data_IF_127773560997
#
_entry.id   IF_127773560997
#
_cell.length_a   1.000
_cell.length_b   1.000
_cell.length_c   1.000
_cell.angle_alpha   90.00
_cell.angle_beta   90.00
_cell.angle_gamma   90.00
#
_symmetry.space_group_name_H-M   'P 1'
#
loop_
_entity.id
_entity.type
_entity.pdbx_description
1 polymer ?
#
# COMPACT_ATOMS: atom_id res chain seq x y z
N UNK A 1 34.45 22.24 -8.66
CA UNK A 1 33.63 21.19 -8.23
C UNK A 1 34.03 19.82 -7.67
N UNK A 2 33.15 19.33 -6.39
CA UNK A 2 33.65 17.66 -5.93
C UNK A 2 33.70 16.51 -6.74
N UNK A 3 34.84 15.59 -6.76
CA UNK A 3 34.26 14.60 -8.02
C UNK A 3 33.63 13.82 -6.98
N UNK A 4 32.83 12.53 -7.62
CA UNK A 4 31.93 11.61 -7.15
C UNK A 4 32.68 11.04 -5.96
N UNK A 5 33.76 10.51 -5.61
CA UNK A 5 34.39 10.29 -4.41
C UNK A 5 34.46 11.21 -3.13
N UNK A 6 34.80 12.54 -3.69
CA UNK A 6 34.98 13.77 -2.57
C UNK A 6 33.26 14.22 -2.05
N UNK A 7 32.32 13.71 -2.48
CA UNK A 7 30.76 13.72 -2.40
C UNK A 7 30.55 13.07 -1.63
N UNK A 8 30.68 11.51 -1.72
CA UNK A 8 30.40 10.52 -0.56
C UNK A 8 30.95 10.54 0.40
N UNK A 9 32.58 10.81 0.72
CA UNK A 9 33.26 11.12 1.63
C UNK A 9 32.39 12.34 2.87
N UNK A 10 32.50 13.09 2.10
CA UNK A 10 31.30 14.20 2.79
C UNK A 10 30.22 13.58 3.26
N UNK A 11 29.83 13.03 3.38
CA UNK A 11 28.60 12.53 3.76
C UNK A 11 29.54 11.13 5.25
N UNK A 12 30.31 10.98 5.12
CA UNK A 12 30.72 9.91 5.98
C UNK A 12 30.71 9.97 7.06
N UNK A 13 30.82 11.42 8.11
CA UNK A 13 30.27 11.46 9.32
C UNK A 13 29.38 11.08 9.74
N UNK A 14 27.61 11.12 9.19
CA UNK A 14 26.50 10.44 9.21
C UNK A 14 26.43 9.12 8.92
N UNK A 15 26.86 8.86 7.47
CA UNK A 15 26.37 7.25 7.04
C UNK A 15 27.84 6.85 7.23
N UNK A 16 27.66 5.48 6.78
CA UNK A 16 28.96 4.30 6.87
C UNK A 16 29.24 4.40 4.80
N UNK A 17 30.68 3.86 4.97
CA UNK A 17 31.16 4.31 3.36
C UNK A 17 29.51 3.68 2.01
N UNK A 18 29.27 2.50 2.37
CA UNK A 18 28.20 1.47 1.90
C UNK A 18 26.95 2.47 1.21
N UNK A 19 26.60 3.42 2.32
CA UNK A 19 25.03 3.80 2.54
C UNK A 19 25.14 5.43 1.83
N UNK A 20 26.63 6.11 2.30
CA UNK A 20 27.04 7.58 2.00
C UNK A 20 27.17 7.25 0.32
N UNK A 21 28.15 6.10 -0.41
CA UNK A 21 28.03 5.62 -1.99
C UNK A 21 26.30 5.51 -2.21
N UNK A 22 25.71 4.74 -2.01
CA UNK A 22 24.36 4.60 -2.09
C UNK A 22 23.69 5.88 -2.33
N UNK A 23 23.45 6.90 -1.48
CA UNK A 23 22.76 8.70 -1.67
C UNK A 23 23.10 8.95 -2.50
N UNK A 24 24.59 9.21 -2.71
CA UNK A 24 25.48 10.12 -3.62
C UNK A 24 24.67 9.37 -5.71
N UNK A 25 25.09 8.42 -5.31
CA UNK A 25 24.42 7.50 -6.87
C UNK A 25 23.33 7.63 -7.03
N UNK A 26 22.09 7.80 -5.92
CA UNK A 26 20.74 7.86 -6.30
C UNK A 26 20.43 9.53 -6.20
N UNK A 27 21.04 9.85 -5.78
CA UNK A 27 21.39 11.60 -6.12
C UNK A 27 21.73 12.15 -8.17
N UNK A 28 22.54 11.35 -8.30
CA UNK A 28 23.26 11.63 -9.47
C UNK A 28 22.24 11.06 -10.82
N UNK A 29 21.62 9.94 -10.26
CA UNK A 29 20.88 9.37 -11.19
C UNK A 29 19.39 10.09 -10.72
N UNK A 30 18.89 10.24 -10.16
CA UNK A 30 17.73 10.97 -9.93
C UNK A 30 17.63 12.21 -10.51
N UNK A 31 18.87 13.14 -10.22
CA UNK A 31 18.41 14.09 -11.02
C UNK A 31 19.78 14.96 -12.05
N UNK A 32 20.50 14.08 -12.34
CA UNK A 32 21.54 14.27 -13.62
C UNK A 32 21.13 13.05 -14.81
N UNK A 33 19.92 11.90 -14.13
CA UNK A 33 20.44 10.82 -15.00
C UNK A 33 21.66 9.66 -15.57
N UNK A 34 22.60 10.27 -14.70
CA UNK A 34 23.72 9.06 -13.96
C UNK A 34 23.83 7.93 -14.16
N UNK A 35 24.06 6.41 -15.06
CA UNK A 35 24.51 5.41 -14.79
C UNK A 35 25.46 5.28 -14.25
N UNK A 36 25.86 4.10 -13.25
CA UNK A 36 27.18 4.12 -12.22
C UNK A 36 28.74 4.10 -13.70
N UNK A 37 28.37 4.01 -14.57
CA UNK A 37 29.14 4.22 -15.96
C UNK A 37 30.10 5.37 -15.76
N UNK A 38 29.38 6.22 -16.21
CA UNK A 38 28.90 7.53 -16.23
C UNK A 38 29.35 8.02 -14.97
N UNK A 39 28.86 7.59 -13.50
CA UNK A 39 29.52 7.84 -12.40
C UNK A 39 30.92 8.00 -12.29
N UNK A 40 31.83 6.40 -12.48
CA UNK A 40 32.61 5.74 -12.65
C UNK A 40 33.55 6.50 -13.55
N UNK A 41 33.13 7.00 -15.01
CA UNK A 41 33.86 7.74 -16.04
C UNK A 41 34.21 9.21 -15.51
N UNK A 42 33.31 9.57 -14.83
CA UNK A 42 33.95 10.80 -14.22
C UNK A 42 33.17 11.80 -14.41
N UNK A 43 31.89 11.52 -15.22
CA UNK A 43 30.94 12.68 -15.70
C UNK A 43 30.12 14.01 -14.82
N UNK A 44 30.47 13.48 -13.44
CA UNK A 44 29.97 13.76 -12.47
C UNK A 44 30.88 15.70 -12.66
N UNK A 45 32.45 15.58 -13.20
CA UNK A 45 32.97 16.87 -13.35
C UNK A 45 32.72 17.29 -14.90
N UNK A 46 31.85 17.07 -14.86
CA UNK A 46 31.14 17.57 -16.51
C UNK A 46 29.94 18.52 -16.56
N UNK A 47 29.28 18.45 -15.35
CA UNK A 47 28.33 19.32 -14.86
C UNK A 47 28.67 21.03 -15.31
N UNK A 48 27.37 21.20 -15.58
CA UNK A 48 27.59 23.11 -15.57
C UNK A 48 27.38 23.51 -14.58
N UNK A 49 27.81 24.63 -14.64
CA UNK A 49 28.22 25.72 -12.77
C UNK A 49 26.38 25.98 -12.15
N UNK A 50 25.74 25.56 -12.82
CA UNK A 50 24.21 25.58 -11.95
C UNK A 50 24.28 24.83 -11.46
N UNK A 51 24.49 22.84 -12.07
CA UNK A 51 24.12 21.88 -11.90
C UNK A 51 24.76 21.85 -10.85
N UNK A 52 26.28 22.13 -10.75
CA UNK A 52 27.05 21.91 -9.45
C UNK A 52 27.13 22.72 -8.54
N UNK A 53 25.75 24.04 -8.66
CA UNK A 53 25.84 24.37 -7.41
C UNK A 53 24.40 23.44 -7.03
N UNK A 54 23.29 23.04 -7.47
CA UNK A 54 22.09 22.14 -7.07
C UNK A 54 22.46 21.28 -6.54
N UNK A 55 23.76 20.48 -7.10
CA UNK A 55 24.49 19.58 -6.25
C UNK A 55 25.13 19.42 -4.74
N UNK A 56 26.09 20.82 -4.99
CA UNK A 56 26.42 20.87 -3.90
C UNK A 56 24.86 21.84 -2.60
N UNK A 57 23.92 22.12 -2.78
CA UNK A 57 23.00 22.33 -2.24
C UNK A 57 22.26 20.75 -2.14
N UNK A 58 22.42 20.48 -2.49
CA UNK A 58 21.74 18.46 -2.33
C UNK A 58 22.64 18.14 -0.70
N UNK A 59 23.87 18.10 -1.38
CA UNK A 59 24.70 17.29 -0.82
C UNK A 59 25.18 18.25 0.87
N UNK A 60 24.35 19.76 0.53
CA UNK A 60 24.40 20.13 2.59
C UNK A 60 23.60 19.96 3.03
N UNK A 61 22.28 19.51 2.55
CA UNK A 61 21.09 18.97 2.89
C UNK A 61 21.22 17.27 3.54
N UNK A 62 21.82 16.74 2.67
CA UNK A 62 22.04 15.10 3.36
C UNK A 62 22.98 15.36 4.32
N UNK A 63 24.31 16.30 4.43
CA UNK A 63 25.11 16.61 5.53
C UNK A 63 24.40 17.12 6.94
N UNK A 64 23.30 17.17 6.67
CA UNK A 64 22.01 17.95 7.79
C UNK A 64 21.58 16.48 8.29
N UNK A 65 21.85 14.89 7.69
CA UNK A 65 20.91 14.33 8.35
C UNK A 65 19.85 14.11 7.16
N UNK A 66 19.05 15.12 6.66
CA UNK A 66 17.45 14.97 6.20
C UNK A 66 17.90 14.12 4.93
N UNK A 67 16.80 12.83 5.03
CA UNK A 67 16.78 11.84 4.37
C UNK A 67 16.21 12.36 2.49
N UNK A 68 17.27 11.44 2.16
CA UNK A 68 17.58 11.49 0.40
C UNK A 68 16.21 11.48 -0.32
N UNK A 69 15.04 10.47 -0.06
CA UNK A 69 13.91 10.87 -0.49
C UNK A 69 13.00 12.19 -0.24
N UNK A 70 13.68 12.85 0.78
CA UNK A 70 12.98 14.43 0.91
C UNK A 70 13.58 15.64 0.10
N UNK A 71 15.47 15.24 0.09
CA UNK A 71 15.95 15.60 -0.69
C UNK A 71 15.70 16.08 -1.95
N UNK A 72 15.63 14.96 -2.28
CA UNK A 72 14.84 14.84 -3.96
C UNK A 72 13.49 15.23 -4.47
N UNK A 73 12.87 15.19 -2.93
CA UNK A 73 11.16 14.96 -2.91
C UNK A 73 10.57 13.91 -3.83
N UNK A 74 11.13 12.63 -3.68
CA UNK A 74 10.75 11.16 -4.71
C UNK A 74 11.02 10.50 -3.79
N UNK A 75 10.44 9.25 -3.85
CA UNK A 75 10.47 7.40 -2.98
C UNK A 75 10.30 6.79 -4.24
N UNK A 76 10.93 5.28 -4.51
CA UNK A 76 10.34 4.33 -5.05
C UNK A 76 9.71 3.49 -3.96
N UNK A 77 8.50 3.07 -4.80
CA UNK A 77 7.94 1.90 -3.90
C UNK A 77 7.02 1.21 -5.22
N UNK A 78 6.79 -0.36 -5.13
CA UNK A 78 6.59 -0.86 -5.80
C UNK A 78 6.71 -0.89 -7.41
N UNK A 79 8.24 -0.11 -7.77
CA UNK A 79 8.16 -0.04 -8.93
C UNK A 79 7.85 0.80 -9.53
N UNK A 80 7.70 2.01 -8.41
CA UNK A 80 7.10 3.63 -9.27
C UNK A 80 7.45 4.61 -8.24
N UNK A 81 7.67 5.54 -8.96
CA UNK A 81 8.10 7.02 -8.52
C UNK A 81 7.29 7.55 -7.76
N UNK A 82 6.81 7.91 -6.53
CA UNK A 82 6.00 8.41 -5.81
C UNK A 82 6.67 10.39 -4.98
N UNK A 83 6.09 11.16 -5.64
CA UNK A 83 6.35 12.67 -4.44
C UNK A 83 6.34 12.18 -3.63
N UNK A 84 6.72 12.78 -2.71
CA UNK A 84 7.21 12.79 -0.60
C UNK A 84 7.60 13.71 -0.55
N UNK A 85 7.20 14.59 0.74
CA UNK A 85 7.82 15.83 1.17
C UNK A 85 7.43 16.05 2.72
N UNK A 86 8.02 16.33 3.74
CA UNK A 86 8.28 16.06 5.32
C UNK A 86 6.38 16.78 5.61
N UNK A 87 6.96 16.03 6.83
CA UNK A 87 4.82 15.29 7.32
C UNK A 87 4.24 14.43 6.36
N UNK A 88 4.82 13.86 5.55
CA UNK A 88 4.47 12.44 5.09
C UNK A 88 5.41 11.49 5.21
N UNK A 89 5.10 10.31 6.34
CA UNK A 89 5.75 9.29 5.48
C UNK A 89 6.63 8.56 4.63
N UNK A 90 7.70 8.10 4.63
CA UNK A 90 8.63 7.92 3.19
C UNK A 90 7.84 6.74 3.34
N UNK A 91 7.63 6.15 1.75
CA UNK A 91 7.06 5.14 1.83
C UNK A 91 8.51 3.84 2.04
N UNK A 92 8.39 2.54 2.45
CA UNK A 92 9.04 1.88 2.69
C UNK A 92 8.89 0.33 2.21
N UNK A 93 10.15 -0.43 1.72
CA UNK A 93 10.18 -1.47 1.01
C UNK A 93 9.21 -2.98 2.22
N UNK A 94 8.86 -3.08 2.81
CA UNK A 94 8.59 -3.65 3.95
C UNK A 94 7.20 -3.47 3.55
N UNK A 95 6.38 -2.60 3.73
CA UNK A 95 5.16 -2.18 3.10
C UNK A 95 4.45 -2.96 1.35
N UNK A 96 5.76 -2.70 0.54
CA UNK A 96 5.31 -3.09 -0.80
C UNK A 96 5.16 -4.70 -0.97
N UNK A 97 6.11 -5.26 -0.21
CA UNK A 97 5.60 -6.45 0.16
C UNK A 97 4.17 -6.90 0.54
N UNK A 98 3.38 -6.07 1.61
CA UNK A 98 2.27 -6.01 1.97
C UNK A 98 0.88 -6.38 0.61
N UNK A 99 1.56 -4.95 -0.29
CA UNK A 99 0.38 -4.70 -1.44
C UNK A 99 0.36 -5.73 -2.69
N UNK A 100 1.91 -6.58 -2.59
CA UNK A 100 1.67 -7.47 -3.41
C UNK A 100 1.53 -8.77 -2.85
N UNK A 101 1.86 -9.45 -1.38
CA UNK A 101 0.17 -10.14 -0.46
C UNK A 101 -0.71 -9.93 -1.17
N UNK A 102 -1.25 -8.49 -1.12
CA UNK A 102 -3.02 -7.97 -0.91
C UNK A 102 -3.03 -8.81 -2.47
N UNK A 103 -2.31 -7.95 -4.08
CA UNK A 103 -2.55 -8.54 -5.05
C UNK A 103 -2.57 -9.54 -5.46
N UNK A 104 -1.84 -10.92 -4.52
CA UNK A 104 -1.38 -12.01 -4.66
C UNK A 104 -2.83 -12.94 -4.68
N UNK A 105 -3.45 -12.78 -2.93
CA UNK A 105 -4.07 -13.21 -2.73
C UNK A 105 -5.64 -12.60 -3.29
N UNK A 106 -5.70 -11.71 -4.10
CA UNK A 106 -7.00 -11.25 -4.80
C UNK A 106 -6.64 -11.83 -6.12
N UNK A 107 -5.59 -12.09 -6.80
CA UNK A 107 -5.52 -13.07 -8.32
C UNK A 107 -5.89 -14.23 -7.85
N UNK A 108 -5.54 -15.03 -7.32
CA UNK A 108 -5.89 -16.24 -6.89
C UNK A 108 -7.41 -16.58 -6.71
N UNK A 109 -7.87 -15.40 -5.71
CA UNK A 109 -9.31 -15.85 -5.26
C UNK A 109 -9.64 -15.80 -6.81
N UNK A 110 -9.73 -14.44 -7.43
CA UNK A 110 -10.31 -14.65 -8.85
C UNK A 110 -10.04 -15.77 -9.66
N UNK A 111 -8.84 -16.75 -10.01
CA UNK A 111 -8.40 -17.88 -10.87
C UNK A 111 -9.35 -18.73 -10.39
N UNK A 112 -9.48 -18.79 -8.67
CA UNK A 112 -10.61 -20.00 -8.17
C UNK A 112 -12.32 -19.64 -8.59
N UNK A 113 -12.58 -18.69 -8.71
CA UNK A 113 -13.83 -17.90 -9.01
C UNK A 113 -13.92 -18.23 -10.32
N UNK A 114 -12.91 -17.97 -11.37
CA UNK A 114 -12.81 -18.43 -12.39
C UNK A 114 -13.63 -19.63 -13.01
N UNK A 115 -12.35 -20.42 -12.26
CA UNK A 115 -12.32 -22.27 -12.19
C UNK A 115 -13.91 -22.54 -12.19
N UNK A 116 -14.28 -22.30 -10.82
CA UNK A 116 -15.62 -22.40 -10.14
C UNK A 116 -17.00 -22.18 -11.66
N UNK A 117 -16.97 -21.12 -11.47
CA UNK A 117 -17.90 -20.75 -13.37
C UNK A 117 -17.81 -20.94 -14.44
N UNK A 118 -16.27 -21.87 -15.11
CA UNK A 118 -16.18 -22.68 -15.99
C UNK A 118 -16.88 -24.20 -15.98
N UNK A 119 -16.24 -24.51 -14.18
CA UNK A 119 -17.24 -25.98 -14.36
C UNK A 119 -18.15 -26.29 -14.24
N UNK A 120 -19.10 -24.70 -13.77
CA UNK A 120 -20.31 -24.85 -13.80
C UNK A 120 -21.54 -24.76 -14.60
N UNK A 121 -20.44 -24.02 -15.99
CA UNK A 121 -21.18 -23.96 -17.31
C UNK A 121 -20.68 -24.64 -18.03
N UNK A 122 -19.71 -25.25 -17.98
CA UNK A 122 -19.17 -26.29 -18.80
C UNK A 122 -18.10 -25.18 -19.96
N UNK A 123 -17.80 -24.54 -19.45
CA UNK A 123 -16.73 -23.61 -20.21
C UNK A 123 -15.48 -24.21 -20.47
N UNK A 124 -14.93 -24.26 -22.24
CA UNK A 124 -13.71 -24.91 -22.06
C UNK A 124 -12.35 -23.85 -21.79
N UNK A 125 -10.99 -24.30 -21.02
CA UNK A 125 -10.32 -23.32 -20.47
C UNK A 125 -9.70 -22.60 -21.47
N UNK A 126 -9.95 -23.24 -22.91
CA UNK A 126 -9.28 -22.03 -23.75
C UNK A 126 -10.24 -20.77 -24.43
N UNK A 127 -11.15 -20.81 -24.19
CA UNK A 127 -12.59 -19.52 -24.10
C UNK A 127 -12.10 -18.64 -23.33
N UNK A 128 -12.13 -17.30 -23.81
CA UNK A 128 -12.17 -16.13 -22.85
C UNK A 128 -13.53 -15.73 -21.92
N UNK A 129 -13.94 -16.01 -20.96
CA UNK A 129 -15.01 -15.64 -20.58
C UNK A 129 -16.04 -13.96 -21.35
N UNK A 130 -15.24 -13.51 -21.23
CA UNK A 130 -15.68 -12.61 -22.22
C UNK A 130 -16.06 -12.23 -23.71
N UNK A 131 -15.60 -13.87 -24.02
CA UNK A 131 -15.75 -13.93 -25.79
C UNK A 131 -16.96 -15.01 -25.70
N UNK A 132 -17.60 -15.72 -24.81
CA UNK A 132 -18.50 -16.75 -24.46
C UNK A 132 -19.72 -16.28 -24.62
N UNK A 133 -20.17 -16.37 -26.23
CA UNK A 133 -21.12 -16.01 -26.51
C UNK A 133 -22.61 -17.25 -26.45
N UNK A 134 -22.97 -17.43 -25.32
CA UNK A 134 -23.99 -18.38 -24.66
C UNK A 134 -25.19 -18.68 -25.30
N UNK A 135 -25.80 -17.35 -26.39
CA UNK A 135 -26.59 -17.35 -26.83
C UNK A 135 -27.09 -17.37 -28.60
N UNK A 136 -26.01 -17.91 -28.87
CA UNK A 136 -25.63 -17.68 -30.59
C UNK A 136 -26.45 -18.87 -30.94
N UNK A 137 -27.36 -18.63 -32.22
CA UNK A 137 -28.27 -19.65 -32.90
C UNK A 137 -29.34 -19.37 -32.39
N UNK A 138 -29.51 -19.08 -31.26
CA UNK A 138 -31.21 -19.17 -30.57
C UNK A 138 -32.05 -18.24 -30.92
N UNK A 139 -33.51 -18.72 -31.26
CA UNK A 139 -34.37 -17.28 -31.32
C UNK A 139 -34.49 -16.34 -30.36
N UNK A 140 -35.26 -15.58 -30.50
CA UNK A 140 -35.37 -13.82 -29.53
C UNK A 140 -36.06 -14.30 -28.27
N UNK A 141 -36.90 -15.15 -28.10
CA UNK A 141 -37.76 -15.47 -26.93
C UNK A 141 -36.76 -16.59 -26.30
N UNK A 142 -36.16 -17.35 -26.96
CA UNK A 142 -35.21 -18.13 -25.99
C UNK A 142 -33.79 -17.64 -25.66
N UNK A 143 -33.60 -16.93 -26.33
CA UNK A 143 -32.25 -15.49 -25.72
C UNK A 143 -32.66 -14.76 -24.63
N UNK A 144 -33.75 -14.53 -24.41
CA UNK A 144 -34.17 -13.56 -23.76
C UNK A 144 -34.48 -14.05 -22.00
N UNK A 145 -34.93 -15.79 -22.43
CA UNK A 145 -35.26 -16.48 -20.75
C UNK A 145 -34.01 -16.95 -20.72
N UNK A 146 -33.20 -17.18 -21.51
CA UNK A 146 -31.88 -18.01 -21.39
C UNK A 146 -30.62 -17.01 -21.01
N UNK A 147 -31.26 -16.04 -21.30
CA UNK A 147 -29.92 -14.61 -20.55
C UNK A 147 -30.98 -14.32 -18.98
N UNK A 148 -32.02 -14.49 -19.17
CA UNK A 148 -32.69 -14.15 -17.34
C UNK A 148 -31.91 -14.91 -16.66
N UNK A 149 -31.79 -16.75 -17.20
CA UNK A 149 -31.76 -17.65 -16.17
C UNK A 149 -30.38 -18.09 -16.27
N UNK A 150 -29.19 -16.91 -17.18
CA UNK A 150 -28.01 -17.11 -16.95
C UNK A 150 -27.61 -15.92 -16.10
N UNK A 151 -28.20 -14.85 -15.88
CA UNK A 151 -28.27 -13.52 -15.11
C UNK A 151 -28.82 -13.96 -13.58
N UNK A 152 -29.74 -15.05 -13.58
CA UNK A 152 -29.84 -16.07 -12.48
C UNK A 152 -29.04 -16.90 -11.55
N UNK A 153 -28.76 -17.47 -12.57
CA UNK A 153 -27.89 -18.60 -12.09
C UNK A 153 -26.30 -17.62 -11.78
N UNK A 154 -25.44 -16.95 -12.27
CA UNK A 154 -24.47 -15.59 -12.05
C UNK A 154 -24.82 -15.03 -11.25
N UNK A 155 -26.08 -14.68 -10.73
CA UNK A 155 -26.49 -14.25 -9.12
C UNK A 155 -26.60 -15.01 -8.10
N UNK A 156 -26.99 -16.37 -8.40
CA UNK A 156 -26.70 -17.72 -7.32
C UNK A 156 -25.35 -17.77 -7.32
N UNK A 157 -24.64 -18.16 -8.11
CA UNK A 157 -23.55 -18.47 -7.89
C UNK A 157 -22.67 -17.21 -7.20
N UNK A 158 -23.06 -16.33 -7.95
CA UNK A 158 -22.53 -14.71 -7.06
C UNK A 158 -22.85 -15.14 -5.63
N UNK A 159 -23.97 -15.21 -5.47
CA UNK A 159 -24.65 -15.13 -3.87
C UNK A 159 -23.60 -16.46 -3.33
N UNK A 160 -23.37 -17.44 -3.88
CA UNK A 160 -23.42 -18.73 -3.10
C UNK A 160 -21.36 -18.74 -3.39
N UNK A 161 -21.06 -17.75 -3.91
CA UNK A 161 -19.73 -17.09 -4.33
C UNK A 161 -19.23 -16.35 -2.74
N UNK A 162 -20.55 -15.28 -2.39
CA UNK A 162 -20.26 -14.70 -1.54
C UNK A 162 -20.18 -15.34 -0.26
N UNK A 163 -20.40 -16.61 -0.14
CA UNK A 163 -20.92 -17.64 0.93
C UNK A 163 -19.57 -18.36 1.02
N UNK A 164 -18.92 -18.43 -0.14
CA UNK A 164 -17.21 -19.00 -0.41
C UNK A 164 -16.33 -18.24 -0.11
N UNK A 165 -15.37 -17.94 0.53
CA UNK A 165 -14.60 -16.54 0.93
C UNK A 165 -13.56 -16.57 -0.70
N UNK A 166 -14.55 -16.11 -1.64
CA UNK A 166 -13.94 -15.79 -3.05
C UNK A 166 -14.23 -13.88 -3.06
N UNK A 167 -13.31 -13.67 -3.62
CA UNK A 167 -12.87 -12.40 -4.49
C UNK A 167 -14.27 -12.12 -5.13
N UNK A 168 -14.10 -10.28 -5.14
CA UNK A 168 -14.85 -9.42 -5.79
C UNK A 168 -14.49 -9.03 -7.25
N UNK A 169 -15.05 -9.25 -7.98
CA UNK A 169 -14.26 -8.44 -9.50
C UNK A 169 -14.30 -7.38 -9.83
N UNK A 170 -15.00 -6.79 -8.32
CA UNK A 170 -14.82 -5.17 -8.51
C UNK A 170 -14.53 -5.12 -6.98
N UNK A 171 -13.92 -5.51 -6.34
CA UNK A 171 -12.88 -4.82 -4.95
C UNK A 171 -12.70 -3.45 -4.69
N UNK A 172 -13.43 -3.63 -3.33
CA UNK A 172 -13.75 -2.25 -2.55
C UNK A 172 -12.68 -2.48 -1.55
N UNK A 173 -11.87 -1.51 -1.79
CA UNK A 173 -10.48 -1.22 -1.02
C UNK A 173 -10.16 -0.47 -0.01
N UNK A 174 -9.76 -0.47 1.12
CA UNK A 174 -10.14 0.96 2.14
C UNK A 174 -8.43 0.90 2.63
N UNK A 175 -7.66 1.64 2.43
CA UNK A 175 -6.73 2.49 3.09
C UNK A 175 -6.46 3.07 4.62
N UNK A 176 -6.36 3.47 5.19
CA UNK A 176 -6.29 3.76 6.49
C UNK A 176 -5.09 4.62 7.18
N UNK A 177 -5.01 5.44 7.31
CA UNK A 177 -3.38 6.08 7.29
C UNK A 177 -2.94 6.53 6.08
N UNK A 178 -3.36 6.47 5.01
CA UNK A 178 -2.65 6.16 3.92
C UNK A 178 -1.80 7.17 3.45
N UNK A 179 -0.93 8.36 4.42
CA UNK A 179 0.35 9.00 3.73
C UNK A 179 0.17 9.62 2.80
N UNK A 180 1.35 9.13 1.20
CA UNK A 180 1.74 9.44 0.58
C UNK A 180 0.48 8.97 -0.67
N UNK A 181 0.00 8.23 -0.22
CA UNK A 181 -0.99 7.29 -1.22
C UNK A 181 -0.58 6.13 -1.68
N UNK A 182 0.81 5.44 -1.14
CA UNK A 182 1.18 4.31 -1.99
C UNK A 182 0.79 2.97 -1.79
N UNK A 183 0.13 2.62 -0.58
CA UNK A 183 -0.51 1.30 -0.55
C UNK A 183 -2.00 1.82 -1.31
N UNK A 184 -2.40 2.50 -1.38
CA UNK A 184 -3.78 3.07 -1.74
C UNK A 184 -3.96 2.94 -3.44
N UNK A 185 -2.78 3.52 -4.03
CA UNK A 185 -2.70 3.62 -5.50
C UNK A 185 -1.84 2.44 -6.56
N UNK A 186 -1.35 1.91 -5.45
CA UNK A 186 -0.01 0.35 -6.13
C UNK A 186 -1.51 -0.72 -6.00
N UNK A 187 -1.96 -0.56 -4.98
CA UNK A 187 -3.25 -1.89 -5.09
C UNK A 187 -4.41 -1.41 -6.29
N UNK A 188 -4.60 0.11 -6.34
CA UNK A 188 -5.87 0.22 -7.66
C UNK A 188 -4.98 0.36 -8.56
N UNK A 189 -3.87 0.10 -8.86
CA UNK A 189 -2.76 -0.19 -10.28
C UNK A 189 -3.01 -1.83 -10.42
N UNK A 190 -2.54 -2.16 -9.14
CA UNK A 190 -2.35 -3.78 -9.62
C UNK A 190 -3.67 -4.68 -9.67
N UNK A 191 -5.02 -3.93 -9.49
CA UNK A 191 -5.42 -5.24 -9.06
C UNK A 191 -6.48 -4.45 -10.11
N UNK A 192 -7.06 -5.34 -10.72
CA UNK A 192 -7.79 -5.02 -11.95
C UNK A 192 -9.48 -4.15 -11.44
N UNK A 193 -9.97 -2.81 -12.38
CA UNK A 193 -11.47 -2.94 -11.24
C UNK A 193 -11.64 -2.51 -10.17
N UNK A 194 -10.76 -2.42 -9.30
CA UNK A 194 -10.34 -2.13 -7.77
C UNK A 194 -11.41 -0.51 -7.93
N UNK A 195 -12.04 -0.68 -6.66
CA UNK A 195 -12.69 1.33 -6.52
C UNK A 195 -11.74 1.18 -4.93
N UNK A 196 -10.70 2.19 -4.89
CA UNK A 196 -9.95 2.16 -3.84
C UNK A 196 -9.91 3.62 -2.85
N UNK A 197 -10.14 3.48 -1.72
CA UNK A 197 -9.96 4.79 -0.96
C UNK A 197 -9.53 4.76 -0.15
N UNK A 198 -8.54 5.98 0.44
CA UNK A 198 -7.65 6.22 1.18
C UNK A 198 -8.02 7.38 2.21
N UNK A 199 -8.04 7.17 3.19
CA UNK A 199 -8.37 7.83 4.35
C UNK A 199 -6.86 8.69 5.37
N UNK A 200 -6.44 9.79 5.58
CA UNK A 200 -5.85 10.10 6.37
C UNK A 200 -5.76 11.51 7.61
N UNK A 201 -5.42 11.84 8.45
CA UNK A 201 -5.84 12.34 9.16
C UNK A 201 -5.36 13.81 8.73
N UNK A 202 -4.38 13.89 8.42
CA UNK A 202 -3.24 15.13 7.82
C UNK A 202 -3.94 15.51 6.44
N UNK A 203 -4.17 16.78 6.08
CA UNK A 203 -4.71 17.07 5.29
C UNK A 203 -3.59 17.09 3.98
N UNK A 204 -1.91 17.51 4.40
CA UNK A 204 -0.96 17.19 3.83
C UNK A 204 -0.64 16.36 3.48
N UNK A 205 -0.70 14.63 3.77
CA UNK A 205 -1.04 13.16 3.30
C UNK A 205 -1.92 13.54 2.62
N UNK A 206 -3.05 13.76 2.85
CA UNK A 206 -4.01 13.69 1.34
C UNK A 206 -4.17 14.60 0.26
N UNK A 207 -3.31 15.42 0.45
CA UNK A 207 -3.04 16.56 -0.85
C UNK A 207 -1.72 15.66 -1.46
N UNK A 208 -0.72 15.31 -1.01
CA UNK A 208 0.06 14.26 -1.37
C UNK A 208 0.01 12.97 -2.41
N UNK A 209 -0.85 12.43 -1.90
CA UNK A 209 -1.29 11.08 -2.16
C UNK A 209 -2.45 11.50 -3.47
N UNK A 210 -3.34 12.84 -3.55
CA UNK A 210 -4.05 12.99 -4.72
C UNK A 210 -2.86 13.22 -5.65
N UNK A 211 -1.94 14.31 -5.08
CA UNK A 211 -0.94 14.72 -6.30
C UNK A 211 -0.38 13.46 -7.23
N UNK A 212 -0.09 12.49 -5.90
CA UNK A 212 0.48 10.42 -6.50
C UNK A 212 -0.18 10.41 -7.41
N UNK A 213 -1.65 10.04 -7.21
CA UNK A 213 -2.42 9.39 -7.89
C UNK A 213 -2.72 9.92 -9.15
N UNK A 214 -3.08 11.20 -9.35
CA UNK A 214 -2.96 12.22 -10.74
C UNK A 214 -1.75 12.10 -11.16
N UNK A 215 0.11 11.82 -11.08
CA UNK A 215 0.80 11.53 -11.57
C UNK A 215 0.66 10.02 -11.78
N UNK A 216 0.33 8.83 -11.65
CA UNK A 216 0.55 7.56 -11.43
C UNK A 216 -0.87 7.11 -12.28
N UNK A 217 -1.88 7.85 -12.77
CA UNK A 217 -2.96 7.81 -13.56
C UNK A 217 -3.84 6.76 -12.55
N UNK A 218 -3.25 6.64 -11.16
CA UNK A 218 -4.83 6.07 -10.44
C UNK A 218 -6.00 6.56 -10.15
N UNK A 219 -7.08 5.82 -10.18
CA UNK A 219 -8.08 5.76 -9.97
C UNK A 219 -8.55 5.92 -8.51
N UNK A 220 -7.57 5.81 -7.09
CA UNK A 220 -7.71 5.81 -5.88
C UNK A 220 -7.82 7.34 -5.39
N UNK A 221 -9.16 7.36 -4.56
CA UNK A 221 -9.58 8.78 -3.96
C UNK A 221 -9.00 9.03 -2.78
N UNK A 222 -9.37 10.06 -1.86
CA UNK A 222 -8.57 10.35 -0.86
C UNK A 222 -9.48 11.30 -0.13
N UNK A 223 -9.54 11.08 1.48
CA UNK A 223 -10.64 12.00 2.33
C UNK A 223 -9.13 12.11 3.38
N UNK A 224 -9.89 12.88 3.79
CA UNK A 224 -9.57 14.03 5.54
C UNK A 224 -10.05 12.99 6.50
N UNK A 225 -10.03 12.41 6.98
CA UNK A 225 -10.28 10.94 8.42
C UNK A 225 -9.79 11.01 9.61
N UNK A 226 -10.00 11.19 10.79
CA UNK A 226 -9.47 10.45 11.58
C UNK A 226 -10.30 9.23 12.04
N UNK A 227 -9.17 7.94 11.87
CA UNK A 227 -9.40 6.39 12.51
C UNK A 227 -10.47 6.37 13.67
N UNK A 228 -9.98 7.23 14.79
CA UNK A 228 -10.30 6.86 15.73
C UNK A 228 -11.75 7.35 16.03
N UNK A 229 -12.44 8.29 14.96
CA UNK A 229 -13.79 8.90 14.76
C UNK A 229 -14.86 7.50 14.00
N UNK A 230 -14.28 7.10 13.32
CA UNK A 230 -14.95 5.88 12.24
C UNK A 230 -15.78 4.84 12.89
N UNK A 231 -15.47 4.43 13.89
CA UNK A 231 -15.98 3.24 14.70
C UNK A 231 -17.61 3.83 14.67
N UNK A 232 -16.81 5.36 15.58
CA UNK A 232 -18.92 5.44 16.10
C UNK A 232 -19.64 6.16 14.99
N UNK A 233 -18.80 6.36 13.37
CA UNK A 233 -19.73 7.04 12.89
C UNK A 233 -20.53 5.83 11.69
N UNK A 234 -19.56 4.94 11.98
CA UNK A 234 -20.39 3.52 11.36
C UNK A 234 -21.63 3.21 11.68
N UNK A 235 -21.51 3.08 13.28
CA UNK A 235 -22.81 2.95 14.42
C UNK A 235 -23.61 3.73 13.85
N UNK A 236 -23.52 4.99 14.02
CA UNK A 236 -24.43 5.88 13.70
C UNK A 236 -25.18 6.31 12.59
N UNK A 237 -24.55 5.97 11.70
CA UNK A 237 -24.84 6.59 9.77
C UNK A 237 -25.09 4.96 9.71
N UNK A 238 -25.98 4.45 9.75
CA UNK A 238 -26.37 2.35 9.03
C UNK A 238 -26.72 2.93 8.08
N UNK A 239 -27.02 3.96 6.87
CA UNK A 239 -27.22 3.37 5.92
C UNK A 239 -26.67 4.11 4.73
N UNK A 240 -24.92 4.21 5.12
CA UNK A 240 -23.74 4.56 4.34
C UNK A 240 -22.46 4.16 4.76
N UNK A 241 -22.69 2.75 4.90
CA UNK A 241 -22.10 1.79 4.99
C UNK A 241 -20.63 1.36 3.85
N UNK A 242 -19.55 1.60 4.15
CA UNK A 242 -18.47 1.70 2.70
C UNK A 242 -18.89 -0.31 2.42
N UNK A 243 -18.35 -0.70 2.90
CA UNK A 243 -19.20 -2.24 2.70
C UNK A 243 -17.86 -2.82 1.75
N UNK A 244 -16.40 -2.95 2.43
CA UNK A 244 -15.46 -3.25 1.95
C UNK A 244 -15.08 -4.89 1.72
N UNK A 245 -14.17 -5.23 0.75
CA UNK A 245 -13.96 -6.58 0.26
C UNK A 245 -12.52 -6.77 1.18
N UNK A 246 -11.57 -5.02 1.26
CA UNK A 246 -10.21 -5.44 1.91
C UNK A 246 -10.12 -4.03 2.38
N UNK A 247 -9.99 -3.83 3.90
CA UNK A 247 -8.90 -2.99 4.32
C UNK A 247 -7.76 -3.24 4.98
N UNK A 248 -6.78 -2.40 4.34
CA UNK A 248 -5.45 -2.35 4.55
C UNK A 248 -4.97 -1.03 5.54
N UNK A 249 -4.01 -1.23 6.06
CA UNK A 249 -3.07 -0.26 7.10
C UNK A 249 -1.80 -0.65 7.16
N UNK A 250 -1.20 0.92 7.33
CA UNK A 250 0.75 0.80 7.84
C UNK A 250 0.67 1.18 9.35
N UNK A 251 -0.48 1.56 9.92
CA UNK A 251 -0.88 2.46 10.89
C UNK A 251 0.73 2.67 11.87
N UNK A 252 0.81 3.74 12.57
CA UNK A 252 2.03 4.03 13.64
C UNK A 252 1.82 2.73 14.75
N UNK A 253 2.85 1.98 14.87
CA UNK A 253 3.24 1.23 15.68
C UNK A 253 4.17 1.09 16.84
N UNK A 254 5.58 1.67 16.19
CA UNK A 254 6.31 2.26 17.07
C UNK A 254 6.80 2.71 18.67
N UNK A 255 6.67 1.98 19.79
CA UNK A 255 7.07 2.32 20.68
C UNK A 255 7.66 3.64 21.24
N UNK A 256 7.43 4.39 21.62
CA UNK A 256 8.26 5.56 22.65
C UNK A 256 9.63 4.92 22.70
N UNK A 257 9.79 3.99 23.46
CA UNK A 257 10.73 3.31 23.79
C UNK A 257 11.79 2.57 23.03
N UNK A 258 11.31 2.59 22.18
CA UNK A 258 12.26 1.69 20.84
C UNK A 258 12.79 3.22 19.85
N UNK A 259 12.29 4.32 20.57
CA UNK A 259 13.25 5.87 19.61
C UNK A 259 14.43 5.61 19.85
N UNK A 260 14.94 5.18 21.02
CA UNK A 260 16.63 5.19 21.10
C UNK A 260 17.49 3.92 20.35
N UNK A 261 16.81 2.88 19.56
CA UNK A 261 17.30 2.24 18.37
C UNK A 261 17.29 2.89 16.87
N UNK A 262 16.29 4.02 16.99
CA UNK A 262 16.04 4.55 15.67
C UNK A 262 17.20 5.25 14.93
N UNK A 263 17.39 5.48 13.68
CA UNK A 263 18.22 6.50 13.23
C UNK A 263 17.86 7.86 13.21
N UNK A 264 18.29 8.44 13.73
CA UNK A 264 18.09 10.09 13.44
C UNK A 264 17.72 10.68 12.31
N UNK A 265 18.23 10.75 11.60
CA UNK A 265 17.64 11.07 10.10
C UNK A 265 15.93 10.73 10.12
N UNK A 266 15.14 9.69 11.16
CA UNK A 266 14.08 9.52 10.85
C UNK A 266 13.72 10.08 12.03
N UNK A 267 14.16 10.32 12.88
CA UNK A 267 13.76 10.97 14.58
C UNK A 267 13.88 12.31 13.94
N UNK A 268 14.51 13.09 13.68
CA UNK A 268 15.06 14.57 13.15
C UNK A 268 13.63 15.02 12.05
N UNK A 269 13.26 14.29 11.13
CA UNK A 269 12.47 14.63 10.03
C UNK A 269 11.35 13.90 9.63
N UNK A 270 11.04 12.87 10.01
CA UNK A 270 9.77 12.21 9.50
C UNK A 270 8.81 12.31 10.85
N UNK A 271 7.62 12.51 10.08
CA UNK A 271 6.47 13.02 11.29
C UNK A 271 6.03 12.00 12.32
N UNK A 272 6.19 11.98 13.64
CA UNK A 272 5.58 11.52 14.61
C UNK A 272 4.50 11.11 14.77
N UNK A 273 3.62 11.56 13.99
CA UNK A 273 2.05 10.92 13.89
C UNK A 273 1.77 9.76 13.40
N UNK A 274 3.16 9.67 12.26
CA UNK A 274 3.27 8.48 11.94
C UNK A 274 3.83 7.69 12.29
N UNK A 275 4.71 7.32 13.02
CA UNK A 275 5.44 6.82 13.40
C UNK A 275 5.11 6.34 14.97
N UNK A 276 4.94 6.82 15.81
CA UNK A 276 5.06 6.29 17.18
C UNK A 276 3.69 6.21 18.04
N UNK A 277 3.18 5.56 18.79
CA UNK A 277 2.33 4.96 20.01
C UNK A 277 3.26 5.04 21.43
N UNK A 278 1.96 5.24 22.21
CA UNK A 278 2.10 5.19 23.24
C UNK A 278 2.61 4.01 23.80
N UNK A 279 4.25 4.08 24.95
CA UNK A 279 4.33 2.74 25.38
C UNK A 279 2.90 1.88 26.11
N UNK A 280 2.64 2.28 26.47
CA UNK A 280 1.17 1.91 27.34
C UNK A 280 -0.23 1.28 27.01
N UNK A 281 -0.16 1.92 25.30
CA UNK A 281 -1.05 1.20 24.50
C UNK A 281 -0.48 0.63 22.80
N UNK A 282 0.90 -0.01 22.83
CA UNK A 282 1.14 0.05 21.46
C UNK A 282 -0.03 -0.86 20.24
N UNK A 283 -1.56 -1.16 20.77
CA UNK A 283 -2.39 -1.79 19.89
C UNK A 283 -3.25 -0.61 19.58
N UNK A 284 -2.86 0.58 19.73
CA UNK A 284 -3.99 1.26 19.84
C UNK A 284 -4.78 1.43 18.16
N UNK A 285 -4.25 1.74 17.75
CA UNK A 285 -4.31 2.14 16.19
C UNK A 285 -5.07 0.72 15.12
N UNK A 286 -4.28 -0.51 15.74
CA UNK A 286 -4.76 -1.59 15.78
C UNK A 286 -5.85 -1.69 15.98
N UNK A 287 -6.70 -1.75 17.26
CA UNK A 287 -7.87 -1.95 17.85
C UNK A 287 -8.84 -0.75 17.66
N UNK A 288 -8.67 -0.02 16.80
CA UNK A 288 -9.77 1.59 16.32
C UNK A 288 -10.28 0.80 14.51
N UNK A 289 -9.06 0.69 13.97
CA UNK A 289 -8.40 0.08 13.13
C UNK A 289 -9.59 -1.51 12.89
N UNK A 290 -9.27 -2.18 13.48
CA UNK A 290 -10.02 -3.93 13.68
C UNK A 290 -11.46 -3.65 14.11
N UNK A 291 -11.87 -2.73 14.91
CA UNK A 291 -12.86 -2.00 15.22
C UNK A 291 -14.12 -1.68 14.05
N UNK A 292 -13.60 -0.56 13.18
CA UNK A 292 -14.27 -0.26 11.81
C UNK A 292 -13.78 -1.43 11.35
N UNK A 293 -13.20 -2.01 10.98
CA UNK A 293 -13.17 -3.53 9.55
C UNK A 293 -14.03 -4.06 9.95
N UNK A 294 -14.44 -4.55 11.95
CA UNK A 294 -15.41 -5.35 12.15
C UNK A 294 -16.65 -5.18 11.55
N UNK A 295 -16.78 -3.73 11.32
CA UNK A 295 -18.24 -3.34 11.15
C UNK A 295 -18.35 -3.18 9.61
N UNK A 296 -17.32 -2.88 8.69
CA UNK A 296 -17.04 -1.89 7.61
C UNK A 296 -16.72 -3.16 6.53
N UNK A 297 -16.14 -4.09 6.61
CA UNK A 297 -16.01 -5.16 5.99
C UNK A 297 -17.19 -6.06 5.30
N UNK A 298 -17.30 -6.77 4.30
CA UNK A 298 -18.01 -7.83 3.94
C UNK A 298 -18.21 -9.05 4.63
N UNK A 299 -18.81 -9.89 5.02
CA UNK A 299 -18.52 -11.19 5.32
C UNK A 299 -17.61 -12.05 4.36
N UNK A 300 -16.33 -12.69 4.98
CA UNK A 300 -15.08 -12.88 4.00
C UNK A 300 -14.22 -11.69 3.26
N UNK A 301 -14.40 -11.08 4.17
CA UNK A 301 -13.72 -9.52 3.42
C UNK A 301 -12.38 -9.55 4.48
N UNK A 302 -11.39 -8.77 3.91
CA UNK A 302 -10.04 -9.31 4.48
C UNK A 302 -9.41 -7.73 5.02
N UNK A 303 -8.99 -8.23 5.96
CA UNK A 303 -7.84 -7.12 7.09
C UNK A 303 -6.74 -7.09 6.86
N UNK A 304 -6.31 -6.25 6.01
CA UNK A 304 -4.37 -6.50 6.43
C UNK A 304 -3.71 -5.03 7.24
N UNK A 305 -2.34 -5.68 7.63
CA UNK A 305 -1.67 -4.54 8.54
C UNK A 305 -0.19 -5.19 7.87
N UNK A 306 0.37 -3.82 8.28
CA UNK A 306 1.64 -3.88 8.61
C UNK A 306 1.89 -3.78 10.09
N UNK A 307 2.68 -4.21 10.90
CA UNK A 307 2.88 -4.80 12.16
C UNK A 307 4.08 -4.82 12.89
N UNK A 308 4.38 -4.28 14.37
CA UNK A 308 5.29 -4.23 14.96
C UNK A 308 5.35 -5.55 15.50
N UNK A 309 6.40 -6.24 14.95
CA UNK A 309 6.88 -8.00 15.38
C UNK A 309 6.79 -7.96 16.46
N UNK A 310 7.08 -7.16 17.88
CA UNK A 310 6.96 -7.76 19.10
C UNK A 310 5.95 -7.61 19.43
N UNK A 311 5.04 -6.80 18.98
CA UNK A 311 3.30 -7.06 19.35
C UNK A 311 2.35 -8.18 18.81
N UNK A 312 2.83 -9.07 17.38
CA UNK A 312 2.48 -10.34 17.06
C UNK A 312 1.44 -11.05 17.96
N UNK A 313 1.85 -11.32 18.68
CA UNK A 313 0.48 -12.56 19.25
C UNK A 313 -0.41 -11.78 19.85
N UNK A 314 0.00 -10.25 20.59
CA UNK A 314 -1.04 -9.76 20.98
C UNK A 314 -2.09 -8.84 19.71
N UNK A 315 -1.57 -8.67 18.83
CA UNK A 315 -1.98 -8.42 17.79
C UNK A 315 -3.19 -9.41 17.01
N UNK A 316 -2.95 -10.57 17.39
CA UNK A 316 -3.74 -11.54 17.19
C UNK A 316 -4.74 -12.30 18.08
N UNK A 317 -4.06 -12.23 18.90
CA UNK A 317 -5.53 -12.51 20.52
C UNK A 317 -6.61 -10.61 19.90
N UNK A 318 -6.32 -9.14 19.92
CA UNK A 318 -6.96 -8.42 19.58
C UNK A 318 -8.28 -8.88 18.74
N UNK A 319 -7.43 -8.97 17.25
CA UNK A 319 -8.01 -9.04 16.07
C UNK A 319 -9.13 -10.92 16.93
N UNK A 320 -8.35 -11.62 17.31
CA UNK A 320 -9.36 -12.93 18.01
C UNK A 320 -10.98 -12.21 18.26
N UNK A 321 -10.48 -11.43 19.40
CA UNK A 321 -11.54 -10.85 20.51
C UNK A 321 -12.68 -9.55 19.37
N UNK A 322 -11.96 -9.51 18.03
CA UNK A 322 -12.73 -9.17 17.32
C UNK A 322 -13.49 -9.51 16.23
N UNK A 323 -13.72 -10.84 16.41
CA UNK A 323 -14.54 -12.48 15.60
C UNK A 323 -13.86 -12.42 14.71
N UNK A 324 -12.44 -11.98 13.68
CA UNK A 324 -11.94 -12.22 13.02
C UNK A 324 -11.74 -13.69 12.86
N UNK A 325 -11.04 -14.45 11.52
CA UNK A 325 -10.57 -15.97 11.73
C UNK A 325 -9.39 -15.69 10.66
N UNK A 326 -9.29 -17.38 10.66
CA UNK A 326 -8.22 -17.76 9.97
C UNK A 326 -7.08 -16.44 9.47
N UNK A 327 -6.67 -16.11 10.81
CA UNK A 327 -5.55 -15.06 10.88
C UNK A 327 -3.90 -15.57 10.87
N UNK A 328 -3.04 -15.04 9.60
CA UNK A 328 -2.02 -15.22 9.35
C UNK A 328 -1.33 -14.31 9.20
N UNK A 329 0.44 -14.26 9.65
CA UNK A 329 1.91 -13.84 9.82
C UNK A 329 1.98 -14.06 8.57
N UNK A 330 3.00 -13.20 7.95
CA UNK A 330 4.04 -13.52 6.89
C UNK A 330 5.20 -12.20 7.20
N UNK A 331 6.31 -12.81 7.14
CA UNK A 331 7.58 -12.32 7.37
C UNK A 331 7.74 -11.82 6.16
N UNK A 332 9.09 -10.89 6.64
CA UNK A 332 9.80 -9.61 5.24
C UNK A 332 10.65 -10.25 4.55
N UNK A 333 11.46 -9.57 3.58
CA UNK A 333 12.45 -10.19 2.85
C UNK A 333 13.39 -10.48 3.68
N UNK A 334 13.38 -9.60 5.35
CA UNK A 334 14.68 -10.33 6.52
C UNK A 334 13.98 -10.81 7.02
N UNK A 335 13.01 -11.34 6.96
CA UNK A 335 12.36 -12.92 8.07
C UNK A 335 12.12 -11.99 9.38
N UNK A 336 10.86 -10.91 9.22
CA UNK A 336 10.64 -10.28 10.67
C UNK A 336 9.30 -10.64 10.24
N UNK A 337 8.13 -10.78 11.53
CA UNK A 337 7.20 -10.95 11.39
C UNK A 337 6.38 -9.55 10.85
N UNK A 338 6.05 -9.22 9.76
CA UNK A 338 5.83 -7.76 9.62
C UNK A 338 4.52 -7.70 9.03
N UNK A 339 4.05 -8.64 8.50
CA UNK A 339 2.66 -8.96 7.55
C UNK A 339 1.58 -9.43 8.58
N UNK A 340 -0.29 -9.25 8.60
CA UNK A 340 -0.98 -9.83 9.37
C UNK A 340 -2.34 -9.92 8.41
N UNK A 341 -2.79 -10.48 8.39
CA UNK A 341 -3.97 -11.17 7.38
C UNK A 341 -5.01 -11.32 8.03
N UNK A 342 -5.82 -10.56 8.33
CA UNK A 342 -7.46 -11.69 8.99
C UNK A 342 -8.11 -11.38 8.87
N UNK A 343 -9.16 -12.35 8.44
CA UNK A 343 -10.78 -12.73 7.55
C UNK A 343 -12.39 -12.49 8.36
N UNK A 344 -12.63 -11.25 8.45
CA UNK A 344 -13.76 -11.26 8.67
C UNK A 344 -14.59 -12.67 8.62
N UNK A 345 -15.51 -13.04 9.70
CA UNK A 345 -16.45 -14.12 9.63
C UNK A 345 -17.61 -13.79 8.77
#
# INVERSE_FOLDING_TARGET
>A
MKNYQQLWQSLTPLYDAGEAQAIVRTVLDAEYGMTLTDIIGGKVNELSADEGKKLEEIITRLQKGEPVQYVLGQADFAGRTFHVEPGVLIPRPETAELCQWIAETQNENLKKEEAIIREEFSISPDVALEDVNLFEGKGWFKRKYLRLRFLVKMLHSYKKARHTKLASPRPRIIDLGTGSGCIAITLSLDIPNSEVVGFDISDSACNVATKNAKQLASKAIFYKFDIFDMPEKCKTDRKNHLKADIIVSNPPYICEKEKADMEKNVLDYEPDLALFVPDEDPLKFYRAIAEFASLELRSWGMLYFEINPLYEKETREMLEGFGFKDIETKEDSFGKKRMMRAVKS
#
